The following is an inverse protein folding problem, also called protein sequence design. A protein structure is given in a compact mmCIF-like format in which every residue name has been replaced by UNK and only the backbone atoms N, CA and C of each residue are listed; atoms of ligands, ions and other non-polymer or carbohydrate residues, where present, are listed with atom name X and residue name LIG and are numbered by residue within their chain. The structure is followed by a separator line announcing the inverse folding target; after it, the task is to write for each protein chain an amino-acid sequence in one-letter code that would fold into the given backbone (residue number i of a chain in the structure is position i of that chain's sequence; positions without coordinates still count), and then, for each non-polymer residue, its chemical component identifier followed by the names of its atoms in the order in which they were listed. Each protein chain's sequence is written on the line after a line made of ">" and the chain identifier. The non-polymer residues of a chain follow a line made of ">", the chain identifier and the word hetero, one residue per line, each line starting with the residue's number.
data_IF_830198641540
#
_entry.id   IF_830198641540
#
_cell.length_a   1.000
_cell.length_b   1.000
_cell.length_c   1.000
_cell.angle_alpha   90.00
_cell.angle_beta   90.00
_cell.angle_gamma   90.00
#
_symmetry.space_group_name_H-M   'P 1'
#
loop_
_entity.id
_entity.type
_entity.pdbx_description
1 polymer ?
#
# COMPACT_ATOMS: atom_id res chain seq x y z
N UNK A 1 10.97 -4.46 -2.05
CA UNK A 1 10.14 -3.92 -0.93
C UNK A 1 9.39 -3.09 -1.61
N UNK A 2 8.22 -1.99 -0.42
CA UNK A 2 7.43 -0.41 -1.25
C UNK A 2 8.41 0.27 -1.71
N UNK A 3 9.80 0.57 -0.74
CA UNK A 3 10.78 1.38 -1.04
C UNK A 3 11.84 0.95 -2.25
N UNK A 4 11.62 -0.26 -2.91
CA UNK A 4 12.40 -0.26 -4.07
C UNK A 4 11.17 -0.16 -5.34
N UNK A 5 10.23 -0.09 -4.79
CA UNK A 5 8.81 0.31 -5.65
C UNK A 5 9.23 2.13 -6.10
N UNK A 6 9.42 2.54 -5.02
CA UNK A 6 10.07 4.00 -5.12
C UNK A 6 10.98 4.52 -5.80
N UNK A 7 11.94 3.68 -5.74
CA UNK A 7 13.23 3.98 -6.35
C UNK A 7 13.02 3.26 -8.10
N UNK A 8 12.14 2.19 -8.45
CA UNK A 8 12.18 1.64 -9.85
C UNK A 8 10.99 3.25 -10.38
N UNK A 9 10.45 3.73 -9.70
CA UNK A 9 8.97 4.81 -10.05
C UNK A 9 10.37 6.23 -10.38
N UNK A 10 11.30 6.30 -9.61
CA UNK A 10 12.12 7.28 -9.65
C UNK A 10 13.26 6.84 -10.99
N UNK A 11 13.79 6.12 -11.60
CA UNK A 11 14.42 5.80 -12.13
C UNK A 11 13.66 5.92 -13.71
N UNK A 12 12.38 5.34 -13.56
CA UNK A 12 11.63 5.63 -14.65
C UNK A 12 10.95 7.04 -14.97
N UNK A 13 11.68 8.07 -14.63
CA UNK A 13 11.02 9.38 -14.54
C UNK A 13 9.80 9.68 -13.84
N UNK A 14 9.62 8.96 -12.74
CA UNK A 14 8.52 9.28 -12.04
C UNK A 14 8.55 9.60 -10.70
N UNK A 15 8.07 10.98 -9.88
CA UNK A 15 7.98 11.16 -8.81
C UNK A 15 7.64 10.00 -7.61
N UNK A 16 7.76 10.08 -6.69
CA UNK A 16 7.19 8.85 -5.89
C UNK A 16 7.98 9.32 -4.42
N UNK A 17 7.21 8.93 -3.15
CA UNK A 17 7.79 9.03 -1.98
C UNK A 17 6.95 7.74 -0.93
N UNK A 18 7.70 7.10 -0.32
CA UNK A 18 6.82 6.69 0.37
C UNK A 18 6.45 7.02 2.00
N UNK A 19 5.36 7.17 2.69
CA UNK A 19 4.74 7.85 3.37
C UNK A 19 4.03 6.71 4.40
N UNK A 20 4.81 6.69 6.15
CA UNK A 20 4.60 5.67 7.14
C UNK A 20 4.02 6.55 8.00
N UNK A 21 2.53 6.13 8.33
CA UNK A 21 1.89 6.24 9.46
C UNK A 21 2.62 6.43 10.84
N UNK A 22 3.37 7.64 11.30
CA UNK A 22 4.28 7.71 12.61
C UNK A 22 3.27 7.72 13.98
N UNK A 23 4.07 5.95 14.66
CA UNK A 23 3.75 6.01 15.91
C UNK A 23 5.55 5.76 16.07
N UNK A 24 6.32 7.09 16.28
CA UNK A 24 7.63 6.77 17.34
C UNK A 24 8.57 5.21 16.96
N UNK A 25 9.33 5.20 15.75
CA UNK A 25 10.20 4.20 15.48
C UNK A 25 11.18 4.90 13.88
N UNK A 26 11.56 5.73 14.13
CA UNK A 26 12.57 5.69 12.81
C UNK A 26 13.84 4.73 12.94
N UNK A 27 13.67 3.88 12.05
CA UNK A 27 14.68 2.68 12.38
C UNK A 27 15.82 3.33 11.47
N UNK A 28 17.09 3.23 11.94
CA UNK A 28 17.97 3.64 11.04
C UNK A 28 18.18 3.06 9.62
N UNK A 29 18.14 4.37 8.30
CA UNK A 29 18.12 3.50 6.97
C UNK A 29 16.91 4.09 6.21
N UNK A 30 15.99 4.56 6.92
CA UNK A 30 14.58 5.60 6.21
C UNK A 30 15.03 6.36 5.23
N UNK A 31 15.55 6.61 4.26
CA UNK A 31 16.44 8.35 4.24
C UNK A 31 15.32 8.78 3.27
N UNK A 32 13.92 8.16 2.35
CA UNK A 32 12.83 9.06 1.77
C UNK A 32 11.84 8.13 2.30
N UNK A 33 11.64 8.36 3.13
CA UNK A 33 10.18 8.28 4.14
C UNK A 33 9.80 9.66 4.72
N UNK A 34 8.17 9.83 4.64
CA UNK A 34 8.15 11.24 5.22
C UNK A 34 6.68 10.85 6.36
N UNK A 35 7.47 11.60 7.33
CA UNK A 35 6.47 11.13 8.55
C UNK A 35 4.81 11.95 7.84
N UNK A 36 4.32 10.79 7.94
CA UNK A 36 2.46 11.49 8.24
C UNK A 36 1.47 10.21 8.05
N UNK A 37 0.12 11.20 8.52
CA UNK A 37 -1.16 9.47 8.05
C UNK A 37 -1.18 9.40 6.78
N UNK A 38 -0.72 8.44 6.06
CA UNK A 38 -0.84 8.28 4.50
C UNK A 38 -2.21 8.31 4.35
N UNK A 39 -3.26 7.61 4.92
CA UNK A 39 -4.61 7.47 4.85
C UNK A 39 -5.24 8.87 4.64
N UNK A 40 -4.89 9.86 5.57
CA UNK A 40 -5.35 11.04 5.18
C UNK A 40 -5.08 11.62 4.31
N UNK A 41 -3.68 11.73 3.47
CA UNK A 41 -3.29 12.10 2.96
C UNK A 41 -3.93 11.84 1.37
N UNK A 42 -4.33 10.20 1.48
CA UNK A 42 -5.10 9.49 0.37
C UNK A 42 -5.65 9.52 -0.74
N UNK A 43 -6.89 10.55 -0.07
CA UNK A 43 -8.15 10.86 -0.88
C UNK A 43 -7.37 12.06 -1.23
N UNK A 44 -7.03 13.27 -0.81
CA UNK A 44 -6.59 14.64 -1.11
C UNK A 44 -5.29 13.96 -2.60
N UNK A 45 -5.10 12.99 -2.34
CA UNK A 45 -4.14 13.16 -3.25
C UNK A 45 -4.86 12.17 -4.49
N UNK A 46 -5.58 11.47 -4.52
CA UNK A 46 -6.53 10.34 -5.60
C UNK A 46 -6.76 11.39 -6.20
N UNK A 47 -7.46 12.37 -5.89
CA UNK A 47 -8.52 13.22 -6.19
C UNK A 47 -7.79 14.32 -6.90
N UNK A 48 -6.01 14.44 -6.50
CA UNK A 48 -5.13 15.58 -7.61
C UNK A 48 -4.71 14.51 -8.78
N UNK A 49 -5.67 13.22 -8.91
CA UNK A 49 -4.62 12.89 -9.84
C UNK A 49 -3.34 12.15 -9.84
N UNK A 50 -2.99 12.34 -8.60
CA UNK A 50 -1.76 10.91 -8.02
C UNK A 50 -2.26 9.98 -8.04
N UNK A 51 -1.48 8.80 -7.58
CA UNK A 51 -1.72 7.10 -7.30
C UNK A 51 -1.01 7.01 -6.41
N UNK A 52 -1.34 5.53 -5.64
CA UNK A 52 -0.96 4.95 -4.75
C UNK A 52 -0.53 3.72 -4.81
N UNK A 53 0.29 2.52 -4.21
CA UNK A 53 0.13 1.55 -4.20
C UNK A 53 0.47 1.39 -2.41
N UNK A 54 -0.30 0.69 -2.20
CA UNK A 54 -0.64 -0.13 -0.72
C UNK A 54 -0.87 -1.73 -0.66
N UNK A 55 0.26 -2.13 0.20
CA UNK A 55 0.48 -3.09 0.48
C UNK A 55 -0.71 -3.67 1.40
N UNK A 56 -1.60 -4.14 1.62
CA UNK A 56 -2.38 -4.89 2.47
C UNK A 56 -2.60 -7.04 2.67
N UNK A 57 -3.20 -7.51 4.02
CA UNK A 57 -3.16 -8.33 3.85
C UNK A 57 -4.57 -9.07 3.11
N UNK A 58 -4.83 -9.95 2.19
CA UNK A 58 -5.37 -10.41 1.55
C UNK A 58 -6.43 -11.54 1.79
N UNK A 59 -7.50 -11.05 1.78
CA UNK A 59 -8.16 -12.50 1.99
C UNK A 59 -8.27 -13.57 0.82
N UNK A 60 -8.60 -14.65 1.10
CA UNK A 60 -8.07 -15.66 0.13
C UNK A 60 -9.37 -16.41 -0.76
N UNK A 61 -10.50 -15.33 -0.77
CA UNK A 61 -11.79 -15.64 -1.60
C UNK A 61 -11.95 -14.17 -2.28
N UNK A 62 -11.98 -13.32 -2.39
CA UNK A 62 -12.88 -12.25 -2.64
C UNK A 62 -11.04 -11.43 -3.06
N UNK A 63 -10.21 -11.65 -2.29
CA UNK A 63 -8.55 -10.74 -2.35
C UNK A 63 -8.67 -9.41 -2.14
N UNK A 64 -9.36 -8.57 -1.58
CA UNK A 64 -9.56 -7.66 -0.86
C UNK A 64 -9.11 -7.20 0.70
N UNK A 65 -8.91 -6.78 1.56
CA UNK A 65 -8.20 -6.31 2.51
C UNK A 65 -9.15 -7.37 3.83
N UNK A 66 -7.78 -7.74 4.64
CA UNK A 66 -8.39 -8.21 5.39
C UNK A 66 -7.38 -8.23 6.53
N UNK A 67 -7.92 -9.11 7.85
CA UNK A 67 -7.04 -8.65 9.34
C UNK A 67 -6.86 -9.81 9.93
N UNK A 68 -5.89 -10.74 8.44
CA UNK A 68 -5.43 -12.11 9.16
C UNK A 68 -3.93 -12.48 9.33
N UNK A 69 -3.25 -11.77 10.54
CA UNK A 69 -2.19 -11.57 10.88
C UNK A 69 -0.91 -11.17 9.99
N UNK A 70 -1.37 -10.82 9.06
CA UNK A 70 -0.49 -9.95 7.93
C UNK A 70 0.69 -11.01 7.46
N UNK A 71 0.61 -12.11 7.48
CA UNK A 71 1.67 -12.96 6.69
C UNK A 71 0.90 -13.42 5.02
N UNK A 72 -0.37 -12.36 4.73
CA UNK A 72 -0.58 -12.14 2.80
C UNK A 72 -0.73 -11.24 2.49
N UNK A 73 0.67 -10.60 2.80
CA UNK A 73 0.78 -9.44 1.91
C UNK A 73 0.89 -9.39 0.53
N UNK A 74 -0.35 -8.39 0.20
CA UNK A 74 -0.45 -8.00 -1.37
C UNK A 74 -0.40 -6.78 -1.63
N UNK A 75 -0.35 -6.59 -2.72
CA UNK A 75 -0.35 -4.99 -2.97
C UNK A 75 -1.74 -4.84 -4.14
N UNK A 76 -2.23 -3.09 -3.67
CA UNK A 76 -2.99 -2.49 -4.35
C UNK A 76 -2.60 -1.79 -5.04
N UNK A 77 -2.35 -1.10 -6.39
CA UNK A 77 -2.73 0.38 -6.55
C UNK A 77 -3.32 0.86 -6.64
N UNK A 78 -4.46 1.95 -5.54
CA UNK A 78 -4.86 3.09 -6.22
C UNK A 78 -4.77 3.59 -6.56
N UNK A 79 -6.28 4.35 -7.32
CA UNK A 79 -5.92 5.21 -8.76
C UNK A 79 -7.12 6.32 -8.90
N UNK A 80 -8.28 5.70 -8.01
CA UNK A 80 -9.02 6.83 -7.52
C UNK A 80 -9.88 6.98 -6.33
N UNK A 81 -10.98 7.48 -6.06
CA UNK A 81 -12.06 7.74 -5.10
C UNK A 81 -13.58 7.33 -5.78
N UNK A 82 -14.48 6.80 -4.83
CA UNK A 82 -15.89 6.96 -4.84
C UNK A 82 -16.39 7.01 -3.76
N UNK A 83 -17.57 8.00 -3.98
CA UNK A 83 -18.45 7.61 -3.23
C UNK A 83 -19.79 6.56 -2.96
N UNK A 84 -19.93 6.05 -1.96
CA UNK A 84 -21.09 5.58 -1.70
C UNK A 84 -22.61 6.30 -1.87
N UNK A 85 -23.14 6.08 -2.76
CA UNK A 85 -24.87 6.27 -2.81
C UNK A 85 -25.33 6.14 -1.24
N UNK A 86 -25.96 7.77 -1.42
CA UNK A 86 -26.55 7.30 0.17
C UNK A 86 -25.63 7.57 1.23
N UNK A 87 -24.44 7.73 1.53
CA UNK A 87 -23.45 7.79 2.77
C UNK A 87 -22.10 8.89 2.30
N UNK A 88 -21.82 9.20 3.03
CA UNK A 88 -20.70 10.33 3.37
C UNK A 88 -19.88 9.75 3.29
N UNK A 89 -19.72 8.24 3.12
CA UNK A 89 -18.28 7.13 2.77
C UNK A 89 -17.48 7.17 1.56
N UNK A 90 -16.38 7.50 2.15
CA UNK A 90 -15.13 7.77 0.88
C UNK A 90 -14.87 6.15 0.68
N UNK A 91 -14.79 5.65 -0.42
CA UNK A 91 -14.59 4.56 -1.05
C UNK A 91 -13.08 4.24 -1.81
N UNK A 92 -11.96 4.05 -1.77
CA UNK A 92 -11.03 3.71 -2.67
C UNK A 92 -11.04 2.76 -3.94
N UNK A 93 -10.57 3.10 -4.53
CA UNK A 93 -10.36 2.36 -5.69
C UNK A 93 -9.08 2.00 -5.81
N UNK A 94 -9.01 0.97 -6.51
CA UNK A 94 -7.61 0.23 -6.98
C UNK A 94 -7.57 -1.31 -7.68
N UNK A 95 -6.60 -1.60 -8.09
CA UNK A 95 -6.21 -2.61 -9.11
C UNK A 95 -5.32 -3.43 -8.46
N UNK A 96 -5.39 -4.89 -8.57
CA UNK A 96 -4.64 -5.81 -8.06
C UNK A 96 -4.33 -6.98 -8.74
N UNK A 97 -2.72 -7.79 -8.17
CA UNK A 97 -2.42 -8.61 -9.33
C UNK A 97 -3.20 -9.55 -9.40
N UNK A 98 -4.54 -9.90 -8.60
CA UNK A 98 -5.01 -11.47 -8.84
C UNK A 98 -6.46 -11.21 -9.72
N UNK A 99 -6.81 -10.46 -9.51
CA UNK A 99 -8.31 -10.67 -10.13
C UNK A 99 -8.17 -9.19 -11.45
N UNK A 100 -8.63 -9.10 -12.24
CA UNK A 100 -9.09 -8.10 -13.56
C UNK A 100 -10.46 -7.20 -12.52
N UNK A 101 -11.11 -7.62 -11.84
CA UNK A 101 -11.90 -6.82 -10.81
C UNK A 101 -11.81 -6.07 -10.05
N UNK A 102 -11.92 -4.52 -10.36
CA UNK A 102 -11.51 -3.35 -9.01
C UNK A 102 -11.74 -3.64 -7.52
N UNK A 103 -10.88 -3.32 -7.09
CA UNK A 103 -10.62 -3.30 -5.35
C UNK A 103 -11.62 -1.80 -5.29
N UNK A 104 -12.46 -2.51 -4.52
CA UNK A 104 -13.21 -1.12 -3.82
C UNK A 104 -13.51 -1.34 -2.04
N UNK A 105 -12.64 -0.21 -1.32
CA UNK A 105 -12.57 -0.51 -0.16
C UNK A 105 -12.90 0.56 0.52
N UNK A 106 -13.18 0.53 2.10
CA UNK A 106 -13.17 1.83 2.66
C UNK A 106 -11.53 2.28 3.12
N UNK A 107 -10.99 3.41 3.56
CA UNK A 107 -10.09 3.99 4.11
C UNK A 107 -9.56 3.58 5.72
N UNK A 108 -10.76 2.46 6.41
CA UNK A 108 -10.55 2.18 7.64
C UNK A 108 -9.96 0.76 7.11
N UNK A 109 -10.69 -0.23 6.51
CA UNK A 109 -10.30 -1.57 6.31
C UNK A 109 -8.95 -2.19 5.31
N UNK A 110 -8.37 -0.88 4.34
CA UNK A 110 -6.98 -1.00 4.08
C UNK A 110 -6.50 -0.38 5.10
N UNK A 111 -6.37 0.43 5.84
CA UNK A 111 -5.68 1.01 6.94
C UNK A 111 -5.40 0.06 8.05
N UNK A 112 -6.40 -0.48 8.33
CA UNK A 112 -6.47 -1.86 9.57
C UNK A 112 -5.53 -2.92 8.69
N UNK A 113 -5.56 -3.45 7.48
CA UNK A 113 -5.13 -4.52 6.91
C UNK A 113 -3.51 -4.13 6.42
N UNK A 114 -2.78 -2.88 6.19
CA UNK A 114 -1.77 -2.11 6.39
C UNK A 114 -1.11 -2.54 7.44
N UNK A 115 -1.46 -1.59 8.94
CA UNK A 115 -0.87 -1.82 9.60
C UNK A 115 -0.55 -2.76 10.47
N UNK A 116 -1.29 -3.66 10.17
CA UNK A 116 -0.72 -5.53 10.85
C UNK A 116 0.19 -6.59 10.03
N UNK A 117 0.56 -5.58 8.49
CA UNK A 117 1.71 -7.02 8.03
C UNK A 117 2.89 -6.83 8.45
N UNK A 118 3.16 -8.42 8.65
CA UNK A 118 4.99 -8.86 8.75
C UNK A 118 5.27 -9.55 8.19
N UNK A 119 4.77 -10.06 7.02
CA UNK A 119 5.60 -10.79 6.14
C UNK A 119 4.95 -10.89 4.63
N UNK A 120 5.73 -11.21 3.35
CA UNK A 120 4.91 -11.86 2.05
C UNK A 120 5.17 -13.74 2.27
N UNK A 121 3.61 -13.91 2.22
CA UNK A 121 3.69 -15.23 2.10
C UNK A 121 4.71 -15.93 1.36
N UNK A 122 5.30 -16.48 1.59
CA UNK A 122 6.35 -17.82 0.63
C UNK A 122 5.28 -18.54 -0.69
N UNK A 123 6.25 -18.04 -1.85
CA UNK A 123 5.70 -18.84 -2.49
C UNK A 123 6.40 -20.48 -2.70
N UNK A 124 5.80 -21.22 -3.25
CA UNK A 124 6.85 -22.72 -3.37
C UNK A 124 7.34 -22.56 -4.77
N UNK A 125 7.35 -21.56 -5.64
CA UNK A 125 8.10 -21.27 -6.10
C UNK A 125 9.75 -21.08 -6.01
N UNK A 126 10.83 -21.84 -6.43
CA UNK A 126 12.36 -21.62 -6.23
C UNK A 126 12.85 -20.20 -6.28
N UNK A 127 11.57 -19.09 -6.65
CA UNK A 127 12.16 -17.32 -6.75
C UNK A 127 11.99 -17.38 -5.56
N UNK A 128 13.17 -16.97 -4.78
CA UNK A 128 13.55 -16.38 -3.34
C UNK A 128 13.20 -14.24 -3.52
N UNK A 129 12.32 -13.96 -2.95
CA UNK A 129 12.39 -12.48 -3.46
C UNK A 129 13.84 -11.71 -2.73
N UNK A 130 14.24 -10.79 -3.54
CA UNK A 130 15.31 -9.78 -3.45
C UNK A 130 15.11 -8.73 -2.60
N UNK A 131 15.28 -8.98 -1.18
CA UNK A 131 14.90 -8.16 -0.14
C UNK A 131 16.19 -7.27 0.64
N UNK A 132 16.54 -5.84 0.85
CA UNK A 132 17.15 -5.41 0.84
C UNK A 132 17.83 -5.30 2.39
N UNK A 133 18.86 -5.27 2.72
CA UNK A 133 19.28 -5.74 4.36
C UNK A 133 18.74 -5.32 5.37
N UNK A 134 17.61 -4.21 4.57
CA UNK A 134 16.55 -3.96 6.16
C UNK A 134 15.30 -4.97 6.45
N UNK A 135 15.39 -5.84 5.37
CA UNK A 135 14.27 -6.67 5.48
C UNK A 135 13.24 -6.14 4.59
N UNK A 136 11.83 -6.78 4.82
CA UNK A 136 10.69 -6.32 4.49
C UNK A 136 9.39 -5.15 5.38
N UNK A 137 9.92 -4.05 4.33
CA UNK A 137 9.05 -3.05 5.01
C UNK A 137 7.89 -2.65 4.34
N UNK A 138 6.85 -3.48 5.07
CA UNK A 138 5.32 -3.31 4.61
C UNK A 138 4.31 -2.88 5.45
N UNK A 139 4.43 -2.71 6.80
CA UNK A 139 3.35 -2.19 8.00
C UNK A 139 3.37 -0.95 7.67
N UNK A 140 2.13 -0.08 8.04
CA UNK A 140 2.26 1.27 8.02
C UNK A 140 2.38 1.95 7.32
N UNK A 141 2.75 1.91 6.13
CA UNK A 141 3.11 2.31 4.88
C UNK A 141 2.60 2.39 3.52
N UNK A 142 2.12 3.14 2.77
CA UNK A 142 1.81 3.56 1.64
C UNK A 142 2.65 4.54 0.50
N UNK A 143 2.97 4.15 -0.84
CA UNK A 143 3.96 4.70 -1.47
C UNK A 143 3.17 5.50 -2.73
N UNK A 144 3.42 7.21 -2.39
CA UNK A 144 2.88 8.08 -3.95
C UNK A 144 3.56 8.28 -4.90
N UNK A 145 2.97 8.48 -6.14
CA UNK A 145 3.43 8.13 -7.33
C UNK A 145 2.68 9.66 -7.84
N UNK A 146 3.37 9.95 -8.09
CA UNK A 146 2.73 11.38 -9.63
C UNK A 146 3.74 11.41 -10.57
N UNK A 147 3.42 12.35 -11.58
CA UNK A 147 3.97 12.98 -12.89
C UNK A 147 4.79 14.72 -12.43
#
# INVERSE_FOLDING_TARGET
>A
DIHHLAELAQVSGLSAAVVRDDDTDQKPGDTNVKSGLWWQLAVKWLSAGGVLVVPYDKDELHHGPATRKGHGAHYALLVGIAEAEGSDDILLVGMHGLSKRPLVMSVGELRSSNAQLREVKRTGNSKAWVVGAEGMRLASRALFIWS
#
